data_IF_985679210849
#
_entry.id   IF_985679210849
#
_cell.length_a   1.000
_cell.length_b   1.000
_cell.length_c   1.000
_cell.angle_alpha   90.00
_cell.angle_beta   90.00
_cell.angle_gamma   90.00
#
_symmetry.space_group_name_H-M   'P 1'
#
loop_
_entity.id
_entity.type
_entity.pdbx_description
1 polymer ?
#
# COMPACT_ATOMS: atom_id res chain seq x y z
N UNK A 1 2.04 -37.33 -6.94
CA UNK A 1 1.17 -35.85 -7.29
C UNK A 1 0.80 -34.40 -7.10
N UNK A 2 -0.27 -35.53 -6.21
CA UNK A 2 -0.92 -34.50 -5.16
C UNK A 2 -0.15 -33.37 -4.34
N UNK A 3 0.73 -34.10 -3.48
CA UNK A 3 1.73 -33.16 -2.60
C UNK A 3 2.72 -32.66 -3.36
N UNK A 4 3.12 -32.49 -4.61
CA UNK A 4 4.16 -31.78 -5.48
C UNK A 4 3.04 -30.54 -6.03
N UNK A 5 1.74 -31.00 -6.26
CA UNK A 5 0.60 -29.64 -6.36
C UNK A 5 0.55 -28.79 -5.50
N UNK A 6 0.35 -29.65 -3.95
CA UNK A 6 0.15 -28.53 -2.97
C UNK A 6 1.76 -27.83 -2.53
N UNK A 7 2.83 -28.47 -2.39
CA UNK A 7 3.82 -27.70 -2.53
C UNK A 7 4.35 -25.97 -3.77
N UNK A 8 3.80 -26.72 -4.72
CA UNK A 8 3.82 -25.58 -5.94
C UNK A 8 2.51 -24.54 -5.82
N UNK A 9 1.38 -24.79 -5.07
CA UNK A 9 0.37 -23.94 -4.56
C UNK A 9 1.25 -23.38 -3.49
N UNK A 10 1.35 -23.65 -2.67
CA UNK A 10 1.69 -23.37 -1.26
C UNK A 10 2.91 -22.05 -2.03
N UNK A 11 4.08 -22.50 -2.52
CA UNK A 11 5.20 -21.61 -3.20
C UNK A 11 4.69 -20.52 -3.75
N UNK A 12 3.73 -21.16 -4.75
CA UNK A 12 3.36 -19.42 -6.05
C UNK A 12 2.88 -18.81 -4.96
N UNK A 13 1.77 -19.24 -4.18
CA UNK A 13 1.02 -17.81 -3.17
C UNK A 13 1.49 -17.32 -2.35
N UNK A 14 3.14 -18.15 -1.89
CA UNK A 14 3.82 -17.25 -0.85
C UNK A 14 4.63 -16.40 -1.66
N UNK A 15 5.08 -16.91 -2.77
CA UNK A 15 5.73 -15.82 -3.79
C UNK A 15 5.07 -14.64 -4.09
N UNK A 16 3.53 -14.70 -4.77
CA UNK A 16 2.75 -13.54 -5.15
C UNK A 16 2.47 -12.85 -4.04
N UNK A 17 2.51 -13.52 -2.71
CA UNK A 17 1.80 -12.50 -1.28
C UNK A 17 3.41 -11.49 -0.88
N UNK A 18 4.50 -12.49 -1.45
CA UNK A 18 6.11 -11.44 -0.56
C UNK A 18 6.23 -10.68 -1.75
N UNK A 19 6.19 -10.85 -2.78
CA UNK A 19 6.19 -9.63 -4.01
C UNK A 19 6.40 -8.27 -3.65
N UNK A 20 4.94 -7.59 -3.43
CA UNK A 20 4.05 -6.82 -2.92
C UNK A 20 5.23 -6.18 -1.74
N UNK A 21 5.86 -6.74 -0.90
CA UNK A 21 6.29 -6.67 0.84
C UNK A 21 7.80 -6.81 0.07
N UNK A 22 8.41 -7.14 -0.57
CA UNK A 22 9.88 -7.79 -0.39
C UNK A 22 10.76 -6.64 -0.34
N UNK A 23 10.40 -5.39 -0.78
CA UNK A 23 11.45 -4.00 -0.05
C UNK A 23 11.72 -4.03 1.29
N UNK A 24 10.58 -4.41 2.29
CA UNK A 24 10.74 -3.86 3.55
C UNK A 24 11.11 -5.31 3.93
N UNK A 25 10.95 -6.64 3.76
CA UNK A 25 11.44 -7.70 4.18
C UNK A 25 12.72 -7.71 3.82
N UNK A 26 13.67 -6.91 2.79
CA UNK A 26 14.55 -6.75 2.79
C UNK A 26 15.56 -6.11 3.74
N UNK A 27 14.91 -4.86 3.56
CA UNK A 27 14.86 -3.70 4.84
C UNK A 27 15.01 -4.88 6.45
N UNK A 28 14.08 -5.47 6.54
CA UNK A 28 14.62 -6.08 7.64
C UNK A 28 15.50 -7.03 7.94
N UNK A 29 15.29 -8.12 7.25
CA UNK A 29 16.87 -8.86 6.80
C UNK A 29 18.27 -8.01 6.82
N UNK A 30 18.50 -7.00 6.32
CA UNK A 30 19.24 -6.26 6.37
C UNK A 30 19.61 -5.58 7.28
N UNK A 31 18.93 -5.17 8.46
CA UNK A 31 18.69 -4.40 9.66
C UNK A 31 18.95 -5.93 10.73
N UNK A 32 18.28 -7.19 10.67
CA UNK A 32 19.13 -8.20 11.52
C UNK A 32 20.61 -8.28 11.01
N UNK A 33 21.23 -8.08 9.93
CA UNK A 33 22.18 -8.79 9.67
C UNK A 33 23.04 -7.78 10.49
N UNK A 34 22.75 -6.52 10.26
CA UNK A 34 23.80 -5.17 10.70
C UNK A 34 23.59 -5.47 12.13
N UNK A 35 22.74 -5.54 12.72
CA UNK A 35 22.63 -5.92 14.45
C UNK A 35 23.91 -6.92 14.96
N UNK A 36 23.46 -8.14 14.22
CA UNK A 36 24.54 -8.90 14.18
C UNK A 36 25.95 -8.81 13.98
N UNK A 37 26.23 -8.50 13.01
CA UNK A 37 27.48 -7.51 12.81
C UNK A 37 28.23 -6.69 13.52
N UNK A 38 27.01 -6.03 14.76
CA UNK A 38 27.77 -4.58 15.62
C UNK A 38 28.06 -5.07 16.40
N UNK A 39 27.12 -6.45 17.06
CA UNK A 39 27.08 -7.29 18.58
C UNK A 39 28.41 -8.21 18.26
N UNK A 40 28.69 -8.62 17.01
CA UNK A 40 29.85 -9.55 16.57
C UNK A 40 31.16 -8.66 17.01
N UNK A 41 30.96 -7.51 16.66
CA UNK A 41 32.67 -6.84 16.99
C UNK A 41 32.56 -6.31 18.09
N UNK A 42 31.62 -5.77 18.58
CA UNK A 42 31.25 -5.31 20.14
C UNK A 42 31.85 -6.65 20.74
N UNK A 43 31.57 -8.10 21.13
CA UNK A 43 31.92 -9.01 21.76
C UNK A 43 33.71 -9.71 21.20
N UNK A 44 34.20 -9.07 20.24
CA UNK A 44 35.43 -8.82 19.53
C UNK A 44 36.22 -7.85 20.33
N UNK A 45 35.85 -6.62 20.84
CA UNK A 45 35.94 -5.70 21.30
C UNK A 45 36.19 -5.91 23.12
N UNK A 46 34.95 -6.59 23.40
CA UNK A 46 35.21 -7.22 24.85
C UNK A 46 36.17 -8.18 25.00
N UNK A 47 36.13 -8.89 24.25
CA UNK A 47 37.16 -10.42 24.30
C UNK A 47 39.11 -9.78 24.18
N UNK A 48 38.91 -8.48 23.14
CA UNK A 48 40.82 -7.35 23.41
C UNK A 48 40.66 -7.01 24.29
N UNK A 49 39.85 -6.25 24.86
CA UNK A 49 39.78 -5.01 25.76
C UNK A 49 39.65 -5.61 27.21
N UNK A 50 39.49 -6.97 27.87
CA UNK A 50 39.18 -8.04 28.75
C UNK A 50 37.94 -6.77 29.49
N UNK A 51 37.25 -5.50 29.17
CA UNK A 51 36.02 -4.78 29.89
C UNK A 51 34.94 -5.49 29.54
N UNK A 52 34.42 -5.89 30.33
CA UNK A 52 32.92 -6.96 30.77
C UNK A 52 31.59 -5.88 30.76
N UNK A 53 31.81 -4.56 31.30
CA UNK A 53 31.15 -3.46 31.91
C UNK A 53 29.83 -3.71 31.89
N UNK A 54 29.89 -3.51 30.11
CA UNK A 54 28.47 -3.43 29.00
C UNK A 54 27.95 -5.00 28.63
N UNK A 55 28.80 -6.06 29.33
CA UNK A 55 28.66 -7.36 28.51
C UNK A 55 26.77 -7.73 28.21
N UNK A 56 25.91 -7.27 29.93
CA UNK A 56 24.58 -8.06 29.75
C UNK A 56 24.00 -6.93 29.06
N UNK A 57 24.61 -5.76 28.87
CA UNK A 57 23.37 -4.63 28.60
C UNK A 57 23.30 -4.69 26.83
N UNK A 58 25.02 -4.78 26.61
CA UNK A 58 25.11 -5.73 24.83
C UNK A 58 23.89 -6.52 24.25
N UNK A 59 23.75 -7.36 25.35
CA UNK A 59 22.23 -8.61 24.71
C UNK A 59 21.33 -8.08 24.80
N UNK A 60 20.94 -7.35 25.98
CA UNK A 60 19.84 -6.91 26.18
C UNK A 60 19.61 -5.77 24.91
N UNK A 61 20.02 -4.83 24.47
CA UNK A 61 20.38 -3.83 23.62
C UNK A 61 20.16 -4.63 21.78
N UNK A 62 20.75 -6.22 22.10
CA UNK A 62 20.39 -7.00 20.67
C UNK A 62 19.10 -7.46 20.61
N UNK A 63 18.59 -7.44 21.67
CA UNK A 63 16.78 -8.39 21.19
C UNK A 63 15.99 -7.19 21.43
N UNK A 64 16.36 -5.80 22.33
CA UNK A 64 15.06 -4.78 22.10
C UNK A 64 15.43 -4.65 20.55
N UNK A 65 16.83 -4.38 20.03
CA UNK A 65 16.72 -3.52 18.64
C UNK A 65 16.07 -4.68 17.94
N UNK A 66 16.01 -6.06 17.45
CA UNK A 66 15.34 -6.88 16.94
C UNK A 66 13.86 -6.75 17.10
N UNK A 67 13.31 -6.81 18.71
CA UNK A 67 12.02 -7.17 18.55
C UNK A 67 11.58 -5.44 17.92
N UNK A 68 12.37 -4.00 18.39
CA UNK A 68 11.93 -3.02 17.82
C UNK A 68 11.40 -3.32 16.14
N UNK A 69 12.93 -3.97 15.75
CA UNK A 69 12.81 -3.90 13.86
C UNK A 69 11.64 -4.68 13.59
N UNK A 70 11.44 -5.79 14.15
CA UNK A 70 10.15 -6.56 13.84
C UNK A 70 8.87 -5.58 14.10
N UNK A 71 8.51 -4.79 15.66
CA UNK A 71 7.08 -4.43 15.76
C UNK A 71 7.49 -2.91 14.48
N UNK A 72 8.40 -2.41 14.01
CA UNK A 72 8.30 -0.87 13.27
C UNK A 72 7.74 -2.26 11.87
N UNK A 73 8.74 -2.84 11.45
CA UNK A 73 8.40 -3.44 10.37
C UNK A 73 6.70 -3.82 10.24
N UNK A 74 6.21 -4.76 11.25
CA UNK A 74 4.79 -4.77 11.59
C UNK A 74 4.13 -3.69 11.34
N UNK A 75 4.59 -2.56 12.05
CA UNK A 75 3.59 -1.44 11.77
C UNK A 75 3.39 -0.34 10.60
N UNK A 76 4.62 -1.09 9.87
CA UNK A 76 4.79 0.09 8.59
C UNK A 76 3.81 -1.10 7.26
N UNK A 77 4.44 -2.20 7.61
CA UNK A 77 3.89 -3.21 6.41
C UNK A 77 2.36 -3.56 6.52
N UNK A 78 2.44 -3.89 7.55
CA UNK A 78 0.66 -4.29 8.00
C UNK A 78 -0.53 -3.70 8.59
N UNK A 79 -0.30 -2.49 9.05
CA UNK A 79 -0.85 -1.53 9.77
C UNK A 79 -0.84 -0.49 8.83
N UNK A 80 -0.09 0.34 7.69
CA UNK A 80 -0.32 0.78 6.37
C UNK A 80 0.05 2.36 7.15
N UNK A 81 0.79 2.16 8.11
CA UNK A 81 0.84 3.68 7.90
C UNK A 81 1.83 4.52 7.24
N UNK A 82 2.45 3.90 6.41
CA UNK A 82 3.26 4.45 5.13
C UNK A 82 2.43 4.29 3.85
N UNK A 83 1.47 4.39 3.89
CA UNK A 83 0.62 3.55 2.78
C UNK A 83 0.10 5.56 2.18
N UNK A 84 0.38 6.42 2.73
CA UNK A 84 0.36 8.15 2.39
C UNK A 84 0.65 8.26 1.00
N UNK A 85 2.11 7.44 -0.21
CA UNK A 85 2.21 7.86 -1.02
C UNK A 85 2.85 6.66 -1.97
N UNK A 86 1.62 6.51 -2.60
CA UNK A 86 2.13 5.61 -3.53
C UNK A 86 1.21 5.05 -4.41
N UNK A 87 0.74 6.06 -5.48
CA UNK A 87 0.20 6.53 -6.95
C UNK A 87 -0.49 6.87 -7.55
N UNK A 88 -0.36 8.31 -7.03
CA UNK A 88 -0.52 9.69 -7.65
C UNK A 88 0.18 9.47 -9.37
N UNK A 89 -0.32 9.88 -10.29
CA UNK A 89 0.21 9.43 -11.47
C UNK A 89 1.24 10.89 -11.75
N UNK A 90 2.05 10.74 -12.35
CA UNK A 90 3.06 12.12 -12.49
C UNK A 90 2.05 13.81 -13.10
N UNK A 91 1.78 14.91 -11.95
CA UNK A 91 1.21 15.62 -12.12
C UNK A 91 1.78 15.99 -14.03
N UNK A 92 0.72 15.74 -14.72
CA UNK A 92 1.01 16.64 -15.77
C UNK A 92 0.61 18.31 -15.87
N UNK A 93 1.52 18.88 -15.90
CA UNK A 93 1.30 20.04 -15.48
C UNK A 93 0.23 20.92 -16.54
N UNK A 94 -0.93 21.17 -15.34
CA UNK A 94 -2.11 22.14 -15.89
C UNK A 94 -1.65 23.30 -16.85
N UNK A 95 -2.08 22.82 -17.90
CA UNK A 95 -2.08 23.93 -18.99
C UNK A 95 -3.24 23.78 -19.81
N UNK A 96 -4.33 24.69 -19.35
CA UNK A 96 -5.74 24.57 -20.01
C UNK A 96 -6.72 24.12 -20.09
N UNK A 97 -7.46 23.85 -18.94
CA UNK A 97 -8.38 23.24 -19.49
C UNK A 97 -9.73 23.81 -19.99
N UNK A 98 -9.39 23.95 -21.59
CA UNK A 98 -10.81 24.17 -22.17
C UNK A 98 -11.62 22.91 -21.60
N UNK A 99 -12.92 23.45 -21.38
CA UNK A 99 -13.59 22.23 -21.50
C UNK A 99 -14.17 21.39 -22.32
N UNK A 100 -13.54 20.36 -22.37
CA UNK A 100 -13.49 19.32 -23.35
C UNK A 100 -14.80 18.41 -22.95
N UNK A 101 -15.74 18.71 -23.44
CA UNK A 101 -17.14 17.96 -23.66
C UNK A 101 -16.66 16.70 -23.97
N UNK A 102 -17.26 15.68 -23.32
CA UNK A 102 -16.86 13.94 -23.31
C UNK A 102 -17.05 14.01 -25.19
N UNK A 103 -16.56 12.95 -25.57
CA UNK A 103 -16.32 12.56 -26.97
C UNK A 103 -17.92 11.78 -26.96
N UNK A 104 -18.47 12.40 -27.76
CA UNK A 104 -20.04 12.18 -27.94
C UNK A 104 -20.03 10.58 -28.35
N UNK A 105 -20.63 9.77 -27.23
CA UNK A 105 -20.72 8.29 -27.67
C UNK A 105 -22.26 8.52 -27.91
N UNK A 106 -22.54 7.81 -29.45
CA UNK A 106 -23.66 7.60 -30.38
C UNK A 106 -24.54 6.50 -29.25
N UNK A 107 -24.37 6.28 -27.81
CA UNK A 107 -25.29 5.40 -27.27
C UNK A 107 -26.42 5.79 -26.65
N UNK A 108 -27.41 6.74 -27.51
CA UNK A 108 -28.44 6.53 -27.45
C UNK A 108 -29.16 7.61 -26.22
N UNK A 109 -27.75 8.13 -25.41
CA UNK A 109 -28.22 9.01 -24.03
C UNK A 109 -27.52 10.21 -23.77
N UNK A 110 -27.62 10.75 -24.93
CA UNK A 110 -27.35 12.15 -25.31
C UNK A 110 -27.88 12.89 -24.82
N UNK A 111 -29.40 12.60 -25.34
CA UNK A 111 -30.71 13.35 -24.48
C UNK A 111 -30.94 13.84 -22.78
N UNK A 112 -30.45 12.96 -22.02
CA UNK A 112 -29.76 13.01 -20.73
C UNK A 112 -28.80 13.89 -20.32
N UNK A 113 -27.60 14.09 -21.63
CA UNK A 113 -26.47 14.86 -21.18
C UNK A 113 -26.64 16.44 -21.09
N UNK A 114 -27.43 16.87 -22.16
CA UNK A 114 -27.68 18.07 -22.72
C UNK A 114 -29.15 18.79 -22.12
N UNK A 115 -29.54 18.05 -20.55
CA UNK A 115 -30.40 18.20 -20.47
C UNK A 115 -29.92 18.97 -19.03
N UNK A 116 -30.72 20.86 -19.00
CA UNK A 116 -30.11 21.21 -18.41
C UNK A 116 -30.30 21.43 -16.90
N UNK A 117 -31.49 20.77 -16.31
CA UNK A 117 -32.12 20.20 -14.95
C UNK A 117 -32.97 18.50 -14.97
N UNK A 118 -32.39 18.04 -14.37
CA UNK A 118 -33.58 16.62 -14.02
C UNK A 118 -34.42 16.47 -13.43
N UNK A 119 -35.60 16.39 -13.72
CA UNK A 119 -36.81 16.63 -13.42
C UNK A 119 -37.50 15.34 -12.39
N UNK A 120 -38.22 15.33 -11.20
CA UNK A 120 -38.29 14.79 -10.62
C UNK A 120 -39.66 13.79 -11.05
N UNK A 121 -39.90 12.67 -10.69
CA UNK A 121 -40.97 12.24 -11.49
C UNK A 121 -42.17 12.37 -11.22
N UNK A 122 -42.46 13.24 -9.94
CA UNK A 122 -43.92 13.80 -9.60
C UNK A 122 -43.87 15.18 -10.83
N UNK A 123 -42.82 15.68 -11.49
CA UNK A 123 -42.64 17.16 -12.10
C UNK A 123 -43.25 16.03 -13.26
N UNK A 124 -42.55 15.39 -14.19
CA UNK A 124 -42.68 14.51 -15.07
C UNK A 124 -44.72 14.21 -14.89
N UNK A 125 -45.00 13.63 -13.94
CA UNK A 125 -46.68 13.31 -14.38
C UNK A 125 -47.40 14.53 -14.44
N UNK A 126 -46.94 16.02 -13.62
CA UNK A 126 -47.90 16.89 -13.95
C UNK A 126 -47.89 17.59 -15.35
N UNK A 127 -46.43 17.17 -15.71
CA UNK A 127 -46.32 18.13 -17.03
C UNK A 127 -46.66 17.07 -17.94
N UNK A 128 -47.04 16.03 -18.03
CA UNK A 128 -47.51 14.64 -19.09
C UNK A 128 -49.32 15.10 -18.77
N UNK A 129 -49.95 15.51 -17.47
CA UNK A 129 -51.05 15.73 -17.54
C UNK A 129 -51.81 16.64 -18.41
N UNK A 130 -51.10 17.87 -17.90
CA UNK A 130 -51.15 19.62 -19.32
C UNK A 130 -50.62 19.16 -19.86
N UNK A 131 -50.14 18.80 -20.90
CA UNK A 131 -49.96 18.21 -22.54
C UNK A 131 -51.34 17.42 -22.61
N UNK A 132 -52.20 16.41 -21.81
CA UNK A 132 -53.02 15.73 -22.61
C UNK A 132 -54.85 16.78 -22.09
N UNK A 133 -54.21 17.98 -21.72
CA UNK A 133 -55.69 18.44 -21.38
C UNK A 133 -55.61 19.68 -22.78
N UNK A 134 -54.78 19.47 -23.51
CA UNK A 134 -54.76 20.94 -24.46
C UNK A 134 -54.71 20.07 -25.95
#
# INVERSE_FOLDING_TARGET
MLNQLLRFTLVSSALLWLRPRWRGLLALVAFVLLVHVLHGEYLGYVELSGNRDFLVWSYLLKWLALVCGVLAYFLLAVMGVGRARGNMPPEQPAARQEQARPPRQDDGFDFLRDKKELHSRAQMLLEREERRGN
#
